data_IF_647137861719
#
_entry.id   IF_647137861719
#
_cell.length_a   1.000
_cell.length_b   1.000
_cell.length_c   1.000
_cell.angle_alpha   90.00
_cell.angle_beta   90.00
_cell.angle_gamma   90.00
#
_symmetry.space_group_name_H-M   'P 1'
#
loop_
_entity.id
_entity.type
_entity.pdbx_description
1 polymer ?
#
# COMPACT_ATOMS: atom_id res chain seq x y z
N UNK A 1 19.31 -27.99 -6.46
CA UNK A 1 20.79 -27.49 -7.21
C UNK A 1 21.04 -25.99 -6.96
N UNK A 2 21.89 -25.57 -6.10
CA UNK A 2 22.03 -24.00 -5.66
C UNK A 2 22.52 -23.41 -7.11
N UNK A 3 21.76 -22.54 -8.20
CA UNK A 3 22.17 -21.50 -8.76
C UNK A 3 22.87 -20.94 -8.55
N UNK A 4 24.15 -20.15 -8.94
CA UNK A 4 24.50 -19.07 -8.01
C UNK A 4 23.86 -17.89 -8.65
N UNK A 5 23.50 -16.71 -7.60
CA UNK A 5 22.85 -15.93 -8.14
C UNK A 5 23.13 -14.70 -9.06
N UNK A 6 24.29 -14.79 -9.28
CA UNK A 6 24.71 -13.64 -10.78
C UNK A 6 24.84 -14.32 -11.68
N UNK A 7 24.37 -15.92 -11.96
CA UNK A 7 24.17 -16.59 -13.25
C UNK A 7 23.44 -16.19 -14.47
N UNK A 8 23.70 -16.27 -15.74
CA UNK A 8 22.94 -15.76 -16.41
C UNK A 8 21.03 -16.20 -16.36
N UNK A 9 21.23 -17.65 -16.36
CA UNK A 9 20.21 -18.40 -16.11
C UNK A 9 19.50 -18.00 -14.98
N UNK A 10 20.03 -17.31 -13.88
CA UNK A 10 19.56 -16.78 -12.12
C UNK A 10 18.74 -15.26 -12.87
N UNK A 11 19.43 -14.60 -13.72
CA UNK A 11 18.83 -13.37 -13.73
C UNK A 11 17.59 -13.33 -14.79
N UNK A 12 18.22 -14.36 -16.10
CA UNK A 12 16.58 -14.47 -16.79
C UNK A 12 15.48 -14.83 -16.30
N UNK A 13 15.61 -15.61 -15.09
CA UNK A 13 14.48 -16.57 -14.16
C UNK A 13 14.21 -14.97 -13.69
N UNK A 14 14.97 -14.17 -12.83
CA UNK A 14 14.00 -13.17 -12.29
C UNK A 14 13.51 -12.25 -13.23
N UNK A 15 13.90 -12.39 -14.22
CA UNK A 15 13.89 -11.44 -15.11
C UNK A 15 12.18 -11.75 -15.40
N UNK A 16 11.81 -12.52 -15.99
CA UNK A 16 11.02 -13.70 -16.03
C UNK A 16 9.66 -13.20 -15.58
N UNK A 17 9.96 -14.04 -14.03
CA UNK A 17 9.04 -13.33 -12.84
C UNK A 17 8.66 -12.29 -12.81
N UNK A 18 9.33 -11.21 -12.81
CA UNK A 18 9.36 -9.87 -12.88
C UNK A 18 7.89 -9.47 -13.89
N UNK A 19 8.25 -9.58 -14.98
CA UNK A 19 7.78 -9.60 -16.48
C UNK A 19 6.36 -10.03 -16.12
N UNK A 20 6.09 -11.50 -15.95
CA UNK A 20 4.77 -12.43 -15.98
C UNK A 20 3.83 -11.48 -14.58
N UNK A 21 4.95 -11.34 -13.31
CA UNK A 21 3.71 -10.24 -12.60
C UNK A 21 3.25 -8.90 -12.82
N UNK A 22 3.85 -8.09 -13.13
CA UNK A 22 3.50 -6.80 -14.46
C UNK A 22 2.25 -7.30 -15.61
N UNK A 23 2.50 -8.22 -16.03
CA UNK A 23 1.11 -8.64 -17.29
C UNK A 23 0.33 -8.99 -16.43
N UNK A 24 0.32 -9.81 -15.06
CA UNK A 24 -0.92 -10.22 -14.27
C UNK A 24 -1.40 -8.84 -13.64
N UNK A 25 -0.81 -7.88 -13.20
CA UNK A 25 -1.72 -6.64 -12.76
C UNK A 25 -1.92 -6.12 -13.73
N UNK A 26 -1.48 -6.02 -15.00
CA UNK A 26 -1.76 -5.28 -16.31
C UNK A 26 -3.02 -5.95 -16.75
N UNK A 27 -3.49 -7.12 -16.75
CA UNK A 27 -4.53 -7.51 -17.21
C UNK A 27 -5.45 -7.51 -16.33
N UNK A 28 -5.09 -7.91 -14.90
CA UNK A 28 -6.00 -7.27 -13.62
C UNK A 28 -7.22 -6.23 -13.73
N UNK A 29 -6.30 -5.09 -14.56
CA UNK A 29 -6.94 -3.60 -14.45
C UNK A 29 -6.69 -3.51 -15.80
N UNK A 30 -6.85 -3.86 -16.48
CA UNK A 30 -7.45 -3.82 -18.21
C UNK A 30 -8.68 -4.43 -18.30
N UNK A 31 -9.12 -4.34 -17.54
CA UNK A 31 -10.58 -5.55 -18.36
C UNK A 31 -11.42 -4.61 -18.32
N UNK A 32 -11.49 -3.84 -19.37
CA UNK A 32 -13.08 -3.23 -20.40
C UNK A 32 -13.25 -4.58 -20.79
N UNK A 33 -13.63 -5.37 -20.10
CA UNK A 33 -15.06 -5.96 -20.20
C UNK A 33 -16.38 -5.64 -20.58
N UNK A 34 -16.47 -4.90 -21.58
CA UNK A 34 -18.00 -3.84 -21.95
C UNK A 34 -19.09 -5.45 -21.39
N UNK A 35 -19.71 -5.33 -20.34
CA UNK A 35 -20.34 -5.68 -20.05
C UNK A 35 -21.50 -5.70 -21.48
N UNK A 36 -21.50 -6.41 -22.49
CA UNK A 36 -22.73 -6.15 -22.99
C UNK A 36 -24.65 -6.19 -22.46
N UNK A 37 -24.38 -5.44 -21.67
CA UNK A 37 -25.50 -5.30 -20.99
C UNK A 37 -27.32 -5.34 -22.09
N UNK A 38 -27.47 -6.33 -22.62
CA UNK A 38 -28.41 -6.67 -23.87
C UNK A 38 -29.65 -5.93 -23.00
N UNK A 39 -30.07 -4.35 -24.21
CA UNK A 39 -30.90 -3.82 -23.47
C UNK A 39 -32.72 -4.71 -23.08
N UNK A 40 -32.70 -5.70 -23.97
CA UNK A 40 -34.19 -6.96 -24.03
C UNK A 40 -33.46 -7.85 -22.97
N UNK A 41 -32.58 -7.84 -22.10
CA UNK A 41 -32.69 -8.84 -20.73
C UNK A 41 -32.34 -7.82 -19.59
N UNK A 42 -33.17 -7.40 -18.35
CA UNK A 42 -33.16 -6.35 -17.57
C UNK A 42 -32.49 -7.77 -15.86
N UNK A 43 -32.55 -8.84 -16.52
CA UNK A 43 -32.33 -9.72 -15.28
C UNK A 43 -30.87 -10.82 -15.52
N UNK A 44 -30.38 -10.44 -16.87
CA UNK A 44 -29.44 -10.89 -17.28
C UNK A 44 -29.04 -12.41 -16.83
N UNK A 45 -30.30 -13.32 -17.73
CA UNK A 45 -29.96 -14.44 -18.18
C UNK A 45 -28.81 -14.98 -18.25
N UNK A 46 -28.04 -15.35 -17.15
CA UNK A 46 -26.68 -16.03 -16.53
C UNK A 46 -27.43 -17.09 -17.84
N UNK A 47 -26.68 -17.58 -18.89
CA UNK A 47 -25.73 -18.60 -19.79
C UNK A 47 -24.90 -18.76 -17.94
N UNK A 48 -25.02 -18.91 -16.87
CA UNK A 48 -24.68 -19.56 -15.49
C UNK A 48 -24.12 -21.15 -16.24
N UNK A 49 -23.58 -21.21 -17.28
CA UNK A 49 -22.62 -22.70 -17.12
C UNK A 49 -20.98 -22.56 -16.52
N UNK A 50 -21.24 -22.48 -15.60
CA UNK A 50 -19.70 -22.37 -14.61
C UNK A 50 -19.30 -21.28 -14.13
N UNK A 51 -19.97 -20.41 -13.36
CA UNK A 51 -19.81 -19.70 -12.62
C UNK A 51 -18.94 -19.93 -10.91
N UNK A 52 -18.45 -21.06 -11.10
CA UNK A 52 -17.48 -21.94 -10.02
C UNK A 52 -16.07 -21.89 -9.74
N UNK A 53 -15.17 -21.65 -10.86
CA UNK A 53 -13.75 -21.78 -10.88
C UNK A 53 -12.84 -20.67 -11.71
N UNK A 54 -13.71 -19.22 -11.86
CA UNK A 54 -12.92 -18.50 -12.85
C UNK A 54 -11.83 -17.33 -12.12
N UNK A 55 -10.56 -17.62 -12.12
CA UNK A 55 -9.94 -17.00 -11.07
C UNK A 55 -9.62 -15.93 -12.05
N UNK A 56 -9.18 -14.84 -11.72
CA UNK A 56 -9.42 -13.51 -11.66
C UNK A 56 -8.06 -13.34 -13.44
N UNK A 57 -8.90 -12.27 -14.09
CA UNK A 57 -7.94 -11.97 -15.27
C UNK A 57 -6.38 -11.75 -14.67
N UNK A 58 -5.33 -12.74 -15.93
CA UNK A 58 -3.98 -12.52 -15.60
C UNK A 58 -3.44 -13.90 -14.24
N UNK A 59 -4.74 -14.67 -14.08
CA UNK A 59 -4.24 -15.38 -12.82
C UNK A 59 -3.08 -16.22 -13.16
N UNK A 60 -3.25 -17.23 -14.70
CA UNK A 60 -2.11 -18.14 -15.13
C UNK A 60 -0.78 -17.28 -15.36
N UNK A 61 -0.53 -15.83 -15.60
CA UNK A 61 0.90 -15.07 -15.78
C UNK A 61 1.19 -15.01 -13.72
N UNK A 62 0.04 -14.69 -13.13
CA UNK A 62 0.84 -14.58 -11.53
C UNK A 62 1.25 -16.38 -11.37
N UNK A 63 0.31 -16.92 -11.39
CA UNK A 63 0.35 -18.38 -10.92
C UNK A 63 1.91 -19.13 -11.60
N UNK A 64 2.51 -18.70 -13.07
CA UNK A 64 3.84 -18.65 -13.72
C UNK A 64 4.74 -18.09 -12.56
N UNK A 65 4.67 -16.65 -12.69
CA UNK A 65 5.77 -15.74 -12.20
C UNK A 65 5.56 -16.51 -10.25
N UNK A 66 4.83 -16.76 -9.64
CA UNK A 66 4.76 -16.99 -8.17
C UNK A 66 6.03 -18.84 -8.46
N UNK A 67 5.68 -19.54 -9.48
CA UNK A 67 6.49 -20.83 -9.28
C UNK A 67 8.11 -20.48 -9.80
N UNK A 68 8.37 -19.17 -10.49
CA UNK A 68 9.30 -18.77 -11.02
C UNK A 68 10.11 -17.95 -9.63
N UNK A 69 9.63 -17.64 -8.86
CA UNK A 69 9.79 -16.95 -7.56
C UNK A 69 10.57 -17.55 -6.58
N UNK A 70 12.32 -16.91 -6.36
CA UNK A 70 12.89 -17.33 -5.57
C UNK A 70 12.64 -17.22 -3.98
N UNK A 71 12.15 -18.33 -3.16
CA UNK A 71 11.63 -18.53 -2.16
C UNK A 71 12.45 -17.48 -0.64
N UNK A 72 13.84 -17.41 -0.85
CA UNK A 72 13.99 -16.92 0.10
C UNK A 72 15.71 -16.31 -0.67
N UNK A 73 15.69 -15.09 -1.16
CA UNK A 73 16.92 -14.27 -1.96
C UNK A 73 18.01 -14.37 -0.60
N UNK A 74 19.39 -15.02 -0.89
CA UNK A 74 20.33 -14.58 -0.34
C UNK A 74 20.70 -13.39 -0.36
N UNK A 75 20.69 -12.86 -0.98
CA UNK A 75 21.16 -11.47 -2.17
C UNK A 75 19.79 -11.11 -2.82
N UNK A 76 18.86 -10.08 -2.12
CA UNK A 76 17.93 -9.73 -2.74
C UNK A 76 18.31 -8.59 -3.80
N UNK A 77 17.48 -8.31 -4.54
CA UNK A 77 17.91 -7.11 -5.46
C UNK A 77 16.75 -6.53 -5.55
N UNK A 78 17.04 -5.17 -6.19
CA UNK A 78 15.63 -4.24 -6.55
C UNK A 78 14.68 -4.61 -7.15
N UNK A 79 14.91 -5.28 -8.18
CA UNK A 79 13.73 -6.36 -8.69
C UNK A 79 13.46 -7.46 -8.01
N UNK A 80 13.56 -8.15 -7.39
CA UNK A 80 13.42 -8.89 -6.50
C UNK A 80 11.71 -8.28 -5.90
N UNK A 81 12.65 -7.30 -4.76
CA UNK A 81 11.63 -6.32 -4.19
C UNK A 81 10.23 -5.60 -5.06
N UNK A 82 10.34 -5.32 -5.83
CA UNK A 82 9.69 -4.76 -6.97
C UNK A 82 8.88 -6.02 -7.55
N UNK A 83 8.85 -7.28 -7.99
CA UNK A 83 8.39 -8.32 -8.24
C UNK A 83 7.29 -8.73 -6.78
N UNK A 84 7.84 -8.77 -5.46
CA UNK A 84 6.96 -9.36 -4.63
C UNK A 84 6.11 -8.32 -3.71
N UNK A 85 6.54 -6.73 -4.29
CA UNK A 85 5.32 -5.70 -4.11
C UNK A 85 4.03 -6.37 -5.30
N UNK A 86 4.45 -6.34 -6.65
CA UNK A 86 3.05 -6.78 -7.45
C UNK A 86 3.05 -7.68 -7.50
N UNK A 87 3.07 -9.23 -6.80
CA UNK A 87 2.80 -10.18 -6.43
C UNK A 87 2.09 -10.02 -5.05
N UNK A 88 2.10 -8.92 -4.61
CA UNK A 88 1.15 -9.18 -3.11
C UNK A 88 0.35 -8.49 -3.39
N UNK A 89 0.08 -7.15 -4.19
CA UNK A 89 -0.96 -6.36 -4.87
C UNK A 89 -1.88 -7.74 -5.47
N UNK A 90 -1.24 -8.50 -6.61
CA UNK A 90 -2.02 -9.63 -7.22
C UNK A 90 -2.86 -10.45 -6.10
N UNK A 91 -2.25 -11.16 -5.03
CA UNK A 91 -2.98 -11.36 -4.29
C UNK A 91 -3.68 -11.29 -2.88
N UNK A 92 -3.57 -9.33 -3.15
CA UNK A 92 -4.62 -9.06 -2.77
C UNK A 92 -6.04 -8.93 -3.34
N UNK A 93 -6.27 -8.76 -4.69
CA UNK A 93 -7.23 -8.77 -5.55
C UNK A 93 -8.02 -10.16 -5.35
N UNK A 94 -7.26 -11.17 -4.89
CA UNK A 94 -8.04 -12.39 -5.02
C UNK A 94 -8.01 -12.53 -3.62
N UNK A 95 -8.23 -11.58 -2.78
CA UNK A 95 -8.74 -11.87 -1.48
C UNK A 95 -7.60 -12.70 -0.88
N UNK A 96 -6.22 -13.34 -0.94
CA UNK A 96 -6.06 -14.04 -0.59
C UNK A 96 -4.43 -12.75 0.62
N UNK A 97 -5.38 -12.66 1.10
CA UNK A 97 -4.77 -11.58 2.76
C UNK A 97 -3.47 -11.58 3.23
N UNK A 98 -3.31 -13.37 3.56
CA UNK A 98 -2.43 -13.93 4.22
C UNK A 98 -0.90 -13.91 3.74
N UNK A 99 -1.23 -14.63 2.05
CA UNK A 99 -0.49 -14.76 0.67
C UNK A 99 0.39 -13.14 0.94
N UNK A 100 -0.59 -12.47 0.79
CA UNK A 100 0.14 -10.49 0.39
C UNK A 100 0.64 -10.19 1.45
N UNK A 101 0.14 -10.45 2.75
CA UNK A 101 1.08 -9.90 3.97
C UNK A 101 2.48 -10.61 4.18
N UNK A 102 2.80 -12.28 3.70
CA UNK A 102 4.06 -12.86 3.33
C UNK A 102 4.86 -12.19 2.55
N UNK A 103 4.08 -12.14 1.24
CA UNK A 103 5.12 -10.89 -0.08
C UNK A 103 5.60 -9.45 0.54
N UNK A 104 4.86 -9.01 1.28
CA UNK A 104 5.15 -7.74 1.93
C UNK A 104 5.81 -7.56 3.01
N UNK A 105 5.55 -8.79 3.49
CA UNK A 105 6.67 -8.50 5.03
C UNK A 105 8.42 -9.35 4.21
N UNK A 106 8.44 -10.25 3.34
CA UNK A 106 9.68 -10.47 2.52
C UNK A 106 10.03 -9.35 1.86
N UNK A 107 9.18 -8.52 1.11
CA UNK A 107 9.57 -7.26 0.62
C UNK A 107 10.26 -6.32 1.25
N UNK A 108 9.51 -6.20 2.86
CA UNK A 108 10.09 -5.53 3.57
C UNK A 108 11.84 -5.80 4.22
N UNK A 109 11.79 -7.01 4.75
CA UNK A 109 13.05 -7.77 5.15
C UNK A 109 13.77 -7.54 4.28
N UNK A 110 13.99 -7.58 2.48
CA UNK A 110 14.61 -7.60 1.25
C UNK A 110 14.82 -6.15 1.39
N UNK A 111 13.96 -5.09 1.35
CA UNK A 111 14.74 -3.18 1.21
C UNK A 111 14.80 -2.85 2.66
N UNK A 112 15.03 -3.47 3.33
CA UNK A 112 15.76 -3.53 4.91
C UNK A 112 17.58 -3.96 4.53
N UNK A 113 17.42 -5.29 4.07
CA UNK A 113 18.63 -5.43 3.61
C UNK A 113 19.31 -4.67 2.76
N UNK A 114 18.85 -4.33 1.55
CA UNK A 114 19.75 -3.17 1.30
C UNK A 114 19.85 -1.65 1.41
N UNK A 115 19.52 -1.66 2.85
CA UNK A 115 19.31 -0.54 3.55
C UNK A 115 18.80 0.66 2.93
N UNK A 116 17.33 0.65 2.19
CA UNK A 116 16.57 1.22 1.30
C UNK A 116 15.80 2.12 2.39
N UNK A 117 15.56 2.05 3.61
CA UNK A 117 14.78 2.76 4.39
C UNK A 117 16.12 3.69 5.11
N UNK A 118 17.19 3.66 4.99
CA UNK A 118 18.45 5.12 5.17
C UNK A 118 18.58 6.09 4.63
N UNK A 119 19.10 7.27 4.50
CA UNK A 119 19.51 7.78 3.83
C UNK A 119 20.76 7.23 3.42
N UNK A 120 21.27 7.47 1.77
CA UNK A 120 22.48 7.15 1.31
C UNK A 120 23.71 8.26 1.68
N UNK A 121 23.39 9.04 2.51
CA UNK A 121 24.27 9.84 3.37
C UNK A 121 24.55 9.59 4.66
N UNK A 122 23.82 8.75 5.16
CA UNK A 122 24.43 8.09 6.67
C UNK A 122 25.40 7.55 6.83
N UNK A 123 26.06 6.65 6.25
CA UNK A 123 27.41 5.95 6.33
C UNK A 123 27.64 5.72 4.91
N UNK A 124 28.53 5.26 4.47
CA UNK A 124 29.47 4.83 3.04
C UNK A 124 29.03 3.71 2.78
N UNK A 125 28.60 3.95 1.93
CA UNK A 125 27.43 2.57 0.80
C UNK A 125 27.64 3.18 -0.67
N UNK A 126 27.92 1.71 -1.14
CA UNK A 126 27.91 1.75 -2.88
C UNK A 126 26.93 2.43 -3.16
N UNK A 127 25.59 2.61 -2.57
CA UNK A 127 25.08 3.72 -2.98
C UNK A 127 24.58 5.36 -3.64
N UNK A 128 26.28 5.92 -3.23
CA UNK A 128 26.47 7.35 -2.94
C UNK A 128 26.98 7.13 -4.85
N UNK A 129 26.92 5.75 -5.47
CA UNK A 129 27.47 6.03 -6.88
C UNK A 129 26.28 5.89 -7.89
N UNK A 130 25.18 5.75 -6.65
CA UNK A 130 23.97 5.26 -8.03
C UNK A 130 23.80 6.94 -8.71
N UNK A 131 23.54 6.95 -10.14
CA UNK A 131 22.29 8.24 -10.71
C UNK A 131 21.18 8.96 -9.48
N UNK A 132 20.87 10.01 -9.52
CA UNK A 132 19.65 10.71 -9.44
C UNK A 132 18.47 9.97 -9.44
N UNK A 133 18.30 9.66 -10.52
CA UNK A 133 16.98 8.60 -10.84
C UNK A 133 17.02 7.19 -10.43
N UNK A 134 18.13 6.46 -10.16
CA UNK A 134 18.39 5.12 -9.37
C UNK A 134 18.23 5.40 -7.79
N UNK A 135 18.71 6.74 -7.15
CA UNK A 135 18.61 6.52 -5.97
C UNK A 135 16.70 7.15 -5.61
N UNK A 136 16.47 7.58 -6.49
CA UNK A 136 14.92 8.10 -6.72
C UNK A 136 13.83 6.88 -6.46
N UNK A 137 14.34 6.42 -7.46
CA UNK A 137 13.78 4.65 -7.65
C UNK A 137 13.54 3.64 -6.36
N UNK A 138 15.00 3.52 -5.80
CA UNK A 138 15.09 2.73 -4.58
C UNK A 138 14.34 3.13 -3.45
N UNK A 139 14.50 5.04 -3.06
CA UNK A 139 13.46 5.49 -2.46
C UNK A 139 11.97 5.27 -2.17
N UNK A 140 11.99 5.48 -3.32
CA UNK A 140 10.22 5.43 -3.97
C UNK A 140 9.85 4.29 -3.51
N UNK A 141 10.38 3.14 -3.85
CA UNK A 141 10.59 1.44 -3.86
C UNK A 141 10.42 1.34 -2.07
N UNK A 142 11.07 1.98 -1.45
CA UNK A 142 11.39 1.89 0.07
C UNK A 142 10.16 2.17 0.42
N UNK A 143 9.44 3.18 0.09
CA UNK A 143 7.72 3.71 0.77
C UNK A 143 6.98 2.75 -0.12
N UNK A 144 6.89 2.33 -1.24
CA UNK A 144 6.10 1.77 -1.26
C UNK A 144 5.56 0.37 -0.83
N UNK A 145 6.85 -0.59 -0.38
CA UNK A 145 6.66 -1.16 0.31
C UNK A 145 6.47 -0.68 1.89
N UNK A 146 6.75 -0.05 2.03
CA UNK A 146 6.08 0.53 3.55
C UNK A 146 4.99 1.02 3.84
N UNK A 147 4.38 1.44 2.39
CA UNK A 147 3.01 1.74 2.21
C UNK A 147 1.92 0.49 2.48
N UNK A 148 2.75 -0.53 1.60
CA UNK A 148 2.23 -1.69 1.24
C UNK A 148 1.61 -2.97 2.68
N UNK A 149 3.13 -2.65 3.74
CA UNK A 149 2.95 -2.75 5.24
C UNK A 149 2.06 -2.19 6.09
N UNK A 150 1.67 -1.37 5.80
CA UNK A 150 1.03 -0.53 6.68
C UNK A 150 -0.67 -0.72 5.81
N UNK A 151 -0.83 -1.03 5.03
CA UNK A 151 -2.04 -1.77 4.24
C UNK A 151 -2.71 -2.48 4.38
N UNK A 152 -1.76 -3.51 4.41
CA UNK A 152 -1.67 -5.34 5.26
C UNK A 152 -2.10 -5.47 6.71
N UNK A 153 -1.46 -4.35 6.92
CA UNK A 153 -1.16 -4.67 8.74
C UNK A 153 -2.83 -4.26 9.34
N UNK A 154 -2.89 -2.89 9.00
CA UNK A 154 -4.32 -2.38 9.36
C UNK A 154 -5.11 -3.25 9.00
N UNK A 155 -5.17 -3.71 8.19
CA UNK A 155 -6.31 -4.66 7.28
C UNK A 155 -6.41 -5.81 8.06
N UNK A 156 -5.39 -6.43 8.77
CA UNK A 156 -4.92 -7.47 9.13
C UNK A 156 -5.10 -7.77 10.35
N UNK A 157 -4.95 -6.67 11.15
CA UNK A 157 -5.16 -6.33 12.77
C UNK A 157 -3.52 -7.16 12.94
N UNK A 158 -2.28 -6.90 12.43
CA UNK A 158 -1.34 -6.85 12.83
C UNK A 158 -0.17 -6.01 12.86
N UNK A 159 1.03 -6.51 13.73
CA UNK A 159 2.37 -5.23 13.63
C UNK A 159 2.49 -4.84 12.35
N UNK A 160 2.97 -3.38 12.29
CA UNK A 160 4.06 -3.45 11.18
C UNK A 160 5.31 -3.34 11.45
N UNK A 161 6.12 -3.57 10.02
CA UNK A 161 7.26 -4.82 10.79
C UNK A 161 8.34 -3.63 11.32
N UNK A 162 8.41 -2.19 10.91
CA UNK A 162 9.24 -1.13 11.04
C UNK A 162 8.60 -0.08 11.94
N UNK A 163 9.50 0.83 13.04
CA UNK A 163 9.51 1.97 13.50
C UNK A 163 9.81 3.30 12.76
N UNK A 164 9.16 4.36 12.84
CA UNK A 164 9.13 5.63 12.03
C UNK A 164 10.57 6.17 12.20
N UNK A 165 11.14 5.72 13.83
CA UNK A 165 12.53 6.24 13.85
C UNK A 165 13.71 5.78 13.36
N UNK A 166 13.55 4.23 13.10
CA UNK A 166 14.34 3.63 12.29
C UNK A 166 14.66 4.36 10.90
N UNK A 167 13.64 5.31 10.32
CA UNK A 167 14.01 5.73 8.75
C UNK A 167 14.37 7.16 8.48
N UNK A 168 15.57 6.85 7.88
CA UNK A 168 15.97 7.96 8.01
C UNK A 168 16.71 8.82 6.40
N UNK A 169 15.31 7.80 5.48
CA UNK A 169 15.50 8.31 3.72
C UNK A 169 14.14 9.46 3.86
N UNK A 170 14.62 10.31 3.40
CA UNK A 170 13.69 11.44 2.96
C UNK A 170 12.69 10.97 2.12
N UNK A 171 11.23 11.96 1.78
CA UNK A 171 10.55 11.58 1.46
C UNK A 171 11.08 11.42 -0.36
N UNK A 172 9.67 10.99 -1.38
CA UNK A 172 9.97 11.19 -2.45
C UNK A 172 10.07 12.84 -3.12
N UNK A 173 11.49 13.13 -4.32
CA UNK A 173 11.18 14.31 -4.74
C UNK A 173 11.80 14.09 -5.86
N UNK A 174 11.18 15.19 -6.59
CA UNK A 174 11.65 15.30 -8.11
C UNK A 174 12.36 16.19 -8.64
N UNK A 175 12.53 16.73 -7.73
CA UNK A 175 13.53 18.09 -7.54
C UNK A 175 14.60 18.41 -9.03
N UNK A 176 15.50 17.15 -8.11
CA UNK A 176 16.28 16.40 -8.67
C UNK A 176 16.35 16.37 -10.04
N UNK A 177 15.11 15.20 -10.63
CA UNK A 177 15.30 14.52 -11.31
C UNK A 177 15.03 15.70 -12.93
N UNK A 178 15.85 15.03 -14.07
CA UNK A 178 15.73 15.92 -15.49
C UNK A 178 15.40 15.40 -16.56
N UNK A 179 14.91 15.43 -17.43
CA UNK A 179 14.99 14.84 -18.36
C UNK A 179 13.81 13.66 -18.97
N UNK A 180 13.52 13.07 -19.44
CA UNK A 180 13.24 11.56 -19.63
C UNK A 180 12.83 10.91 -18.11
N UNK A 181 13.66 11.12 -16.90
CA UNK A 181 13.51 10.38 -15.62
C UNK A 181 12.63 11.15 -15.23
N UNK A 182 11.84 12.28 -15.73
CA UNK A 182 10.61 13.01 -14.59
C UNK A 182 9.51 12.47 -15.46
N UNK A 183 9.69 11.77 -16.44
CA UNK A 183 8.45 10.64 -16.82
C UNK A 183 8.30 9.59 -16.66
N UNK A 184 9.74 8.83 -15.64
CA UNK A 184 9.73 7.81 -15.10
C UNK A 184 8.84 6.94 -13.69
N UNK A 185 8.38 8.82 -13.26
CA UNK A 185 7.88 8.64 -11.53
C UNK A 185 6.76 8.99 -11.63
N UNK A 186 5.38 8.91 -10.88
CA UNK A 186 5.09 9.54 -10.47
C UNK A 186 4.71 10.92 -9.67
N UNK A 187 3.74 11.56 -9.39
CA UNK A 187 4.20 13.24 -8.72
C UNK A 187 4.46 12.30 -7.56
N UNK A 188 5.61 13.37 -7.12
CA UNK A 188 6.30 13.48 -5.69
C UNK A 188 5.04 13.48 -4.30
N UNK A 189 4.70 14.69 -4.75
CA UNK A 189 3.85 15.32 -3.77
C UNK A 189 2.25 14.72 -3.26
N UNK A 190 1.61 14.17 -4.72
CA UNK A 190 0.90 13.17 -4.82
C UNK A 190 0.88 11.73 -3.51
N UNK A 191 2.24 11.16 -4.05
CA UNK A 191 2.87 9.93 -3.31
C UNK A 191 3.36 9.96 -1.95
N UNK A 192 3.71 11.15 -1.62
CA UNK A 192 3.92 11.78 -0.09
C UNK A 192 2.22 11.88 0.82
N UNK A 193 1.59 12.71 0.03
CA UNK A 193 0.41 12.85 0.47
C UNK A 193 -0.36 11.73 0.97
N UNK A 194 -0.23 11.01 -0.01
CA UNK A 194 -0.83 9.48 0.25
C UNK A 194 -0.63 8.66 1.60
N UNK A 195 0.97 8.86 1.65
CA UNK A 195 1.92 8.13 2.30
C UNK A 195 1.61 8.85 4.09
N UNK A 196 1.36 9.87 4.21
CA UNK A 196 1.34 10.63 5.43
C UNK A 196 -0.15 10.00 5.72
N UNK A 197 -1.51 10.15 4.78
CA UNK A 197 -2.67 9.63 5.34
C UNK A 197 -2.70 8.04 5.99
N UNK A 198 -1.80 7.29 4.70
CA UNK A 198 -1.47 6.16 5.72
C UNK A 198 -0.48 5.82 7.00
N UNK A 199 0.31 6.73 7.29
CA UNK A 199 0.83 6.34 8.42
C UNK A 199 -0.39 6.82 9.74
N UNK A 200 -0.51 7.91 9.63
CA UNK A 200 -2.22 8.67 10.27
C UNK A 200 -3.05 7.31 10.41
N UNK A 201 -4.00 6.90 9.45
CA UNK A 201 -4.52 5.43 9.34
C UNK A 201 -3.43 4.75 10.37
N UNK A 202 -2.60 4.10 10.14
CA UNK A 202 -2.20 2.65 10.89
C UNK A 202 -1.82 3.37 12.34
N UNK A 203 -1.28 4.81 12.88
CA UNK A 203 -1.07 4.93 13.97
C UNK A 203 -2.51 4.93 14.83
N UNK A 204 -3.99 5.60 13.95
CA UNK A 204 -4.96 5.51 14.68
C UNK A 204 -5.53 4.18 14.94
N UNK A 205 -5.14 3.33 13.81
CA UNK A 205 -5.54 1.90 14.09
C UNK A 205 -4.81 0.88 15.25
N UNK A 206 -3.51 1.50 15.00
CA UNK A 206 -2.77 0.34 16.24
C UNK A 206 -2.98 0.82 17.69
N UNK A 207 -3.00 2.10 17.72
CA UNK A 207 -3.75 2.98 18.78
C UNK A 207 -4.87 2.60 19.83
N UNK A 208 -6.12 2.47 18.82
CA UNK A 208 -7.53 2.21 19.37
C UNK A 208 -7.09 1.17 19.26
N UNK A 209 -6.75 0.06 18.58
CA UNK A 209 -7.07 -1.33 18.36
C UNK A 209 -6.42 -2.40 19.16
N UNK A 210 -5.34 -1.91 19.82
CA UNK A 210 -3.88 -2.07 20.98
C UNK A 210 -3.23 -3.25 20.55
N UNK A 211 -2.66 -3.29 19.10
CA UNK A 211 -1.80 -4.47 18.77
C UNK A 211 -0.47 -4.02 19.52
N UNK A 212 -0.06 -2.75 19.38
CA UNK A 212 1.33 -2.41 20.45
C UNK A 212 0.71 -1.77 21.79
N UNK A 213 -0.44 -1.95 22.44
CA UNK A 213 -0.62 -2.06 23.79
C UNK A 213 0.20 -1.33 24.35
N UNK A 214 0.68 -1.71 25.52
CA UNK A 214 1.69 -1.15 26.72
C UNK A 214 2.64 -1.15 26.48
N UNK A 215 3.29 -1.99 24.85
CA UNK A 215 4.93 -1.79 24.43
C UNK A 215 4.98 -0.62 24.55
N UNK A 216 4.12 0.39 23.37
CA UNK A 216 4.24 1.80 23.13
C UNK A 216 4.11 2.63 24.27
N UNK A 217 2.79 2.49 25.32
CA UNK A 217 2.59 3.41 26.19
C UNK A 217 2.16 2.30 27.14
N UNK A 218 2.68 2.06 28.33
CA UNK A 218 2.46 1.40 29.37
C UNK A 218 1.13 1.50 30.04
N UNK A 219 1.13 2.97 30.15
CA UNK A 219 -0.20 3.77 30.46
C UNK A 219 -0.85 3.65 29.88
N UNK A 220 -1.71 3.33 28.37
CA UNK A 220 -2.44 3.56 28.19
C UNK A 220 -3.39 1.94 27.94
N UNK A 221 -4.28 1.90 28.26
CA UNK A 221 -5.26 1.21 28.57
C UNK A 221 -6.43 0.59 27.29
N UNK A 222 -6.07 1.69 26.42
CA UNK A 222 -6.99 1.96 25.32
C UNK A 222 -6.99 1.08 23.91
N UNK A 223 -7.61 0.04 24.14
CA UNK A 223 -8.36 -1.09 23.16
C UNK A 223 -9.17 -1.43 22.73
N UNK A 224 -9.55 -0.74 21.60
CA UNK A 224 -11.36 -0.96 21.09
C UNK A 224 -11.16 -2.87 20.84
N UNK A 225 -9.89 -3.60 20.59
CA UNK A 225 -10.29 -5.09 20.11
C UNK A 225 -11.15 -5.61 20.95
N UNK A 226 -10.93 -5.89 22.28
CA UNK A 226 -11.59 -6.49 23.21
C UNK A 226 -13.20 -5.47 23.83
N UNK A 227 -13.31 -4.16 22.85
CA UNK A 227 -14.21 -3.38 23.81
C UNK A 227 -15.62 -3.83 23.09
N UNK A 228 -16.38 -4.14 24.46
CA UNK A 228 -18.23 -4.03 24.48
C UNK A 228 -18.39 -2.99 23.54
N UNK A 229 -18.99 -3.07 22.54
CA UNK A 229 -19.61 -1.54 22.10
C UNK A 229 -20.89 -1.31 22.91
N UNK A 230 -21.54 -2.35 23.52
CA UNK A 230 -23.08 -1.75 24.15
C UNK A 230 -22.17 -1.25 25.55
N UNK A 231 -20.84 -0.98 25.96
CA UNK A 231 -20.63 -0.37 27.58
C UNK A 231 -20.39 1.12 26.58
N UNK A 232 -20.49 2.74 27.68
CA UNK A 232 -19.73 3.77 27.12
C UNK A 232 -18.39 3.95 26.85
N UNK A 233 -18.04 4.55 25.84
CA UNK A 233 -16.41 4.90 25.99
C UNK A 233 -16.05 5.83 26.84
N UNK A 234 -14.69 5.14 27.37
CA UNK A 234 -13.82 5.57 28.41
C UNK A 234 -13.69 7.75 27.83
N UNK A 235 -13.36 8.25 28.88
CA UNK A 235 -12.88 9.17 28.41
C UNK A 235 -11.42 8.96 27.52
N UNK A 236 -10.78 8.54 28.43
CA UNK A 236 -9.27 8.16 27.72
C UNK A 236 -9.55 7.62 25.92
N UNK A 237 -10.51 6.90 25.70
CA UNK A 237 -11.17 6.42 24.30
C UNK A 237 -11.47 7.47 23.60
N UNK A 238 -12.31 8.23 24.20
CA UNK A 238 -12.62 9.71 23.40
C UNK A 238 -11.88 10.64 23.15
N UNK A 239 -10.97 10.92 24.32
CA UNK A 239 -10.12 12.09 24.21
C UNK A 239 -8.62 11.32 22.92
N UNK A 240 -8.33 10.24 22.56
CA UNK A 240 -7.33 9.58 21.56
C UNK A 240 -8.36 9.56 20.24
N UNK A 241 -9.52 9.00 20.25
CA UNK A 241 -10.47 9.53 19.15
C UNK A 241 -10.54 10.37 18.81
N UNK A 242 -10.67 11.78 19.48
CA UNK A 242 -10.33 13.10 19.01
C UNK A 242 -8.97 13.45 18.52
N UNK A 243 -8.14 13.05 19.05
CA UNK A 243 -7.01 13.09 18.75
C UNK A 243 -6.59 13.33 17.18
N UNK A 244 -6.58 11.55 16.96
CA UNK A 244 -7.08 11.53 15.46
C UNK A 244 -7.84 12.08 14.08
N UNK A 245 -9.19 12.60 15.15
CA UNK A 245 -9.98 13.09 14.32
C UNK A 245 -9.65 14.56 13.80
N UNK A 246 -8.90 15.16 15.26
CA UNK A 246 -8.59 16.62 15.14
C UNK A 246 -6.89 16.59 13.89
N UNK A 247 -6.21 15.64 13.69
CA UNK A 247 -5.22 15.42 13.03
C UNK A 247 -6.00 15.16 11.76
N UNK A 248 -6.75 13.93 11.05
CA UNK A 248 -7.37 14.26 10.09
C UNK A 248 -8.28 15.66 9.58
N UNK A 249 -8.47 15.79 10.15
CA UNK A 249 -9.59 17.34 9.69
C UNK A 249 -7.88 18.11 9.26
N UNK A 250 -7.17 18.37 10.17
CA UNK A 250 -5.84 19.40 10.17
C UNK A 250 -5.15 18.75 8.46
N UNK A 251 -4.97 17.50 8.24
CA UNK A 251 -4.52 16.33 7.14
C UNK A 251 -5.12 17.02 5.93
N UNK A 252 -6.45 17.10 6.00
CA UNK A 252 -7.39 17.66 5.36
C UNK A 252 -7.55 18.93 4.28
N UNK A 253 -7.24 19.98 5.78
CA UNK A 253 -7.40 21.32 5.39
C UNK A 253 -6.37 21.89 4.88
N UNK A 254 -5.01 21.41 4.87
CA UNK A 254 -3.66 21.49 4.49
C UNK A 254 -3.64 20.65 3.03
N UNK A 255 -4.51 19.82 2.40
CA UNK A 255 -4.74 19.54 1.07
C UNK A 255 -3.96 20.71 0.08
N UNK A 256 -3.16 20.09 -1.12
CA UNK A 256 -3.66 21.26 -2.22
C UNK A 256 -4.95 21.62 -2.87
N UNK A 257 -5.04 22.67 -3.39
CA UNK A 257 -6.25 22.54 -4.47
C UNK A 257 -6.40 21.27 -5.28
N UNK A 258 -5.83 20.51 -5.84
CA UNK A 258 -5.28 20.00 -7.12
C UNK A 258 -5.92 18.45 -6.81
N UNK A 259 -5.60 18.39 -5.22
CA UNK A 259 -5.60 17.24 -4.22
C UNK A 259 -7.59 17.16 -3.67
N UNK A 260 -8.22 18.25 -3.89
CA UNK A 260 -9.47 18.28 -3.11
C UNK A 260 -10.13 18.55 -4.08
N UNK A 261 -11.26 17.51 -3.97
CA UNK A 261 -12.75 16.79 -4.52
C UNK A 261 -13.62 17.56 -4.26
N UNK A 262 -14.15 18.72 -5.14
CA UNK A 262 -14.69 19.43 -5.00
C UNK A 262 -15.82 19.34 -5.72
N UNK A 263 -17.58 18.96 -5.27
CA UNK A 263 -18.75 18.99 -5.94
C UNK A 263 -19.38 20.45 -6.38
N UNK A 264 -18.98 21.33 -7.67
CA UNK A 264 -20.12 22.06 -7.82
C UNK A 264 -21.48 22.18 -7.63
N UNK A 265 -22.03 23.66 -7.40
CA UNK A 265 -23.16 23.53 -7.49
C UNK A 265 -24.24 23.21 -8.52
N UNK A 266 -23.68 22.98 -9.77
CA UNK A 266 -24.09 22.04 -11.14
C UNK A 266 -23.92 20.55 -10.75
N UNK A 267 -23.68 20.00 -9.73
CA UNK A 267 -23.53 18.97 -9.63
C UNK A 267 -22.06 17.48 -9.79
N UNK A 268 -21.64 18.98 -10.77
CA UNK A 268 -20.23 18.21 -11.58
C UNK A 268 -18.97 18.13 -10.10
N UNK A 269 -18.43 16.77 -10.46
CA UNK A 269 -16.96 17.09 -9.62
C UNK A 269 -15.66 17.68 -10.35
N UNK A 270 -14.96 18.28 -9.64
CA UNK A 270 -13.57 19.02 -9.73
C UNK A 270 -12.73 17.67 -9.34
N UNK A 271 -11.46 17.72 -9.85
CA UNK A 271 -10.17 17.02 -9.69
C UNK A 271 -11.02 15.58 -9.05
N UNK A 272 -12.15 15.46 -9.81
CA UNK A 272 -12.09 13.50 -9.48
C UNK A 272 -11.56 13.21 -10.63
N UNK A 273 -10.49 11.88 -9.65
CA UNK A 273 -9.51 11.00 -10.18
C UNK A 273 -9.63 9.88 -10.11
N UNK A 274 -8.56 8.98 -9.93
CA UNK A 274 -8.64 7.82 -9.27
C UNK A 274 -7.27 7.84 -8.39
N UNK A 275 -6.52 8.24 -8.45
CA UNK A 275 -5.99 8.99 -7.24
C UNK A 275 -6.66 9.72 -6.22
N UNK A 276 -7.15 10.91 -6.52
CA UNK A 276 -7.62 11.36 -5.49
C UNK A 276 -8.87 10.81 -4.76
N UNK A 277 -9.55 10.05 -5.90
CA UNK A 277 -10.89 8.78 -5.47
C UNK A 277 -10.09 8.21 -4.17
N UNK A 278 -9.20 7.54 -4.61
CA UNK A 278 -8.68 6.35 -3.36
C UNK A 278 -7.60 7.15 -2.46
N UNK A 279 -7.60 8.13 -2.27
CA UNK A 279 -7.24 9.52 -1.21
C UNK A 279 -8.16 9.63 -0.69
N UNK A 280 -9.46 9.92 -0.69
CA UNK A 280 -10.67 10.61 0.02
C UNK A 280 -11.18 9.15 0.54
N UNK A 281 -10.98 8.00 -0.17
CA UNK A 281 -11.96 6.33 0.11
C UNK A 281 -10.87 6.20 1.39
N UNK A 282 -9.63 6.12 1.49
CA UNK A 282 -8.85 6.02 2.39
C UNK A 282 -9.15 7.01 3.76
N UNK A 283 -9.02 8.21 3.60
CA UNK A 283 -9.64 9.22 4.50
C UNK A 283 -11.10 8.81 5.05
N UNK A 284 -12.08 8.66 4.46
CA UNK A 284 -13.46 8.17 5.07
C UNK A 284 -13.11 6.87 5.49
N UNK A 285 -12.68 6.02 5.21
CA UNK A 285 -12.50 4.50 6.26
C UNK A 285 -11.96 4.86 7.53
N UNK A 286 -10.77 5.79 7.47
CA UNK A 286 -10.51 6.33 8.76
C UNK A 286 -11.72 7.17 9.69
N UNK A 287 -12.19 7.88 9.03
CA UNK A 287 -13.27 8.80 10.15
C UNK A 287 -14.71 8.25 10.65
N UNK A 288 -14.70 6.89 10.22
CA UNK A 288 -15.96 6.13 11.05
C UNK A 288 -16.44 6.21 12.52
N UNK A 289 -15.57 6.18 12.81
CA UNK A 289 -15.64 5.92 14.55
C UNK A 289 -16.02 7.61 15.56
N UNK A 290 -16.50 8.44 14.49
CA UNK A 290 -16.96 10.02 14.86
C UNK A 290 -18.02 9.87 14.44
N UNK A 291 -18.63 9.24 13.30
CA UNK A 291 -19.87 9.20 13.30
C UNK A 291 -20.77 8.39 13.77
N UNK A 292 -20.54 7.24 14.33
CA UNK A 292 -20.97 6.48 15.05
C UNK A 292 -21.18 6.74 16.20
N UNK A 293 -20.33 7.39 16.75
CA UNK A 293 -20.07 7.89 17.92
C UNK A 293 -20.78 9.28 18.64
N UNK A 294 -21.50 9.92 17.67
CA UNK A 294 -22.14 11.23 17.65
C UNK A 294 -23.59 11.19 17.89
N UNK A 295 -24.08 9.76 17.52
CA UNK A 295 -25.30 9.54 18.08
C UNK A 295 -25.66 8.78 19.62
N UNK A 296 -24.50 9.06 20.09
CA UNK A 296 -24.71 7.80 21.58
C UNK A 296 -23.53 8.64 22.78
N UNK A 297 -23.84 10.16 22.29
CA UNK A 297 -23.05 11.09 23.50
C UNK A 297 -24.30 12.47 23.70
#
# INVERSE_FOLDING_TARGET
MHQSPDSPQSKDQGWLCHWLAIVALGELYSSDKETHIDPQDPLGSATSTLASNLEPPGAEYYHQSVSLLQQVAEHPDVQYIETLCLLALYAFSMNRVNTAYMYVGVSMRAALALDLHRSPYDFLSERMNLSTAELEHQKRLFWTVYYQDLLTTTTTGRPWGVLDDEITVDYADSSRLTGDAMLEFFDAEDSNIHLELMRLRSQAYSSLYGYAGTAVNPYSYISLFDFELSRPLSRQHLDKISEFHQALLGWENELPPALKVVRGWDGSWTNLNRVNANLYLIYHQVRPVWTMLRDNI
#
